data_IF_634464850159
#
_entry.id   IF_634464850159
#
_cell.length_a   1.000
_cell.length_b   1.000
_cell.length_c   1.000
_cell.angle_alpha   90.00
_cell.angle_beta   90.00
_cell.angle_gamma   90.00
#
_symmetry.space_group_name_H-M   'P 1'
#
loop_
_entity.id
_entity.type
_entity.pdbx_description
1 polymer ?
#
# COMPACT_ATOMS: atom_id res chain seq x y z
N UNK A 1 -7.13 -0.22 11.76
CA UNK A 1 -6.67 -1.80 11.41
C UNK A 1 -7.52 -2.73 12.05
N UNK A 2 -7.62 -3.49 11.51
CA UNK A 2 -8.36 -4.58 11.48
C UNK A 2 -7.95 -6.10 12.15
N UNK A 3 -8.07 -6.05 13.18
CA UNK A 3 -7.20 -7.01 13.98
C UNK A 3 -7.06 -8.30 13.63
N UNK A 4 -7.96 -8.86 12.59
CA UNK A 4 -8.01 -10.27 12.29
C UNK A 4 -6.75 -10.17 11.30
N UNK A 5 -6.70 -9.41 10.29
CA UNK A 5 -5.80 -9.49 9.38
C UNK A 5 -4.63 -8.82 9.58
N UNK A 6 -4.67 -7.51 10.40
CA UNK A 6 -3.37 -6.44 9.80
C UNK A 6 -3.64 -5.64 8.81
N UNK A 7 -4.48 -5.53 7.62
CA UNK A 7 -4.57 -4.70 7.37
C UNK A 7 -5.89 -3.78 7.60
N UNK A 8 -6.65 -2.68 6.83
CA UNK A 8 -7.91 -1.40 6.96
C UNK A 8 -8.39 -1.45 6.52
N UNK A 9 -9.84 -0.75 6.80
CA UNK A 9 -10.91 -0.94 6.12
C UNK A 9 -10.68 0.15 5.72
N UNK A 10 -11.27 0.69 4.15
CA UNK A 10 -11.52 1.47 3.70
C UNK A 10 -11.98 3.01 4.66
N UNK A 11 -13.03 2.84 5.63
CA UNK A 11 -13.94 3.89 5.83
C UNK A 11 -14.21 3.14 7.60
N UNK A 12 -15.14 4.17 7.96
CA UNK A 12 -15.38 4.40 9.39
C UNK A 12 -16.86 5.33 9.40
N UNK A 13 -17.95 5.20 9.52
CA UNK A 13 -19.00 5.79 10.23
C UNK A 13 -19.21 5.82 11.66
N UNK A 14 -19.39 6.98 12.47
CA UNK A 14 -19.84 6.71 13.79
C UNK A 14 -21.01 6.68 14.12
N UNK A 15 -22.31 7.38 13.08
CA UNK A 15 -23.56 7.01 12.87
C UNK A 15 -23.34 5.77 12.38
N UNK A 16 -24.21 4.37 13.23
CA UNK A 16 -24.48 3.31 13.04
C UNK A 16 -23.00 2.27 13.58
N UNK A 17 -21.70 3.17 13.55
CA UNK A 17 -20.85 2.33 14.28
C UNK A 17 -20.29 1.16 13.36
N UNK A 18 -19.95 1.05 12.18
CA UNK A 18 -19.61 0.69 10.92
C UNK A 18 -19.09 0.53 9.96
N UNK A 19 -18.07 -0.31 9.63
CA UNK A 19 -17.01 0.15 8.49
C UNK A 19 -17.49 -0.38 7.35
N UNK A 20 -18.81 -0.19 6.70
CA UNK A 20 -18.73 -0.06 5.88
C UNK A 20 -18.83 -1.43 4.84
N UNK A 21 -18.81 -1.20 3.51
CA UNK A 21 -18.50 -2.69 2.62
C UNK A 21 -17.55 -3.41 3.54
N UNK A 22 -16.56 -3.58 5.14
CA UNK A 22 -15.22 -3.95 5.30
C UNK A 22 -14.81 -4.30 4.32
N UNK A 23 -14.10 -3.44 3.35
CA UNK A 23 -13.47 -3.29 2.48
C UNK A 23 -11.53 -3.29 2.54
N UNK A 24 -10.88 -4.32 2.10
CA UNK A 24 -9.64 -4.05 2.52
C UNK A 24 -9.12 -3.82 1.30
N UNK A 25 -9.10 -2.75 0.90
CA UNK A 25 -9.12 -1.93 -0.81
C UNK A 25 -7.59 -1.45 -0.47
N UNK A 26 -7.07 -2.33 -1.91
CA UNK A 26 -5.64 -1.80 -1.74
C UNK A 26 -5.17 -0.20 -1.79
N UNK A 27 -5.84 0.31 -2.63
CA UNK A 27 -4.84 2.24 -2.48
C UNK A 27 -5.35 2.32 -1.16
N UNK A 28 -6.68 2.43 -0.77
CA UNK A 28 -7.01 2.87 1.07
C UNK A 28 -6.09 2.28 1.68
N UNK A 29 -5.42 0.89 1.87
CA UNK A 29 -4.26 0.59 2.79
C UNK A 29 -3.04 1.46 2.38
N UNK A 30 -2.82 1.53 0.74
CA UNK A 30 -0.85 1.84 0.79
C UNK A 30 -0.75 3.21 0.96
N UNK A 31 -1.95 4.44 1.52
CA UNK A 31 -1.54 5.63 1.77
C UNK A 31 -1.39 5.48 3.75
N UNK A 32 -2.11 4.74 4.17
CA UNK A 32 -1.34 3.57 5.40
C UNK A 32 0.71 3.64 5.50
N UNK A 33 0.66 2.62 4.34
CA UNK A 33 1.89 2.44 4.60
C UNK A 33 3.22 3.26 4.21
N UNK A 34 2.52 4.20 3.01
CA UNK A 34 3.15 5.46 3.09
C UNK A 34 3.63 6.65 3.99
N UNK A 35 2.25 6.98 4.68
CA UNK A 35 2.65 7.77 5.69
C UNK A 35 2.90 7.42 6.91
N UNK A 36 2.92 6.45 7.63
CA UNK A 36 3.24 5.77 8.38
C UNK A 36 4.99 5.89 9.17
N UNK A 37 5.55 4.97 7.80
CA UNK A 37 7.49 5.80 7.95
C UNK A 37 7.62 7.31 7.58
N UNK A 38 6.40 7.99 7.07
CA UNK A 38 6.78 9.30 6.87
C UNK A 38 6.72 10.60 8.19
N UNK A 39 5.31 10.34 8.48
CA UNK A 39 5.13 10.29 10.06
C UNK A 39 6.25 9.90 11.39
N UNK A 40 6.72 9.26 11.13
CA UNK A 40 7.86 8.43 11.87
C UNK A 40 9.18 9.89 12.00
N UNK A 41 9.64 9.88 10.50
CA UNK A 41 10.71 10.40 10.30
C UNK A 41 10.19 11.74 10.54
N UNK A 42 9.21 12.45 10.52
CA UNK A 42 8.85 13.39 10.85
C UNK A 42 9.24 13.60 12.07
N UNK A 43 8.54 13.38 12.80
CA UNK A 43 8.29 13.52 14.76
C UNK A 43 9.28 12.98 14.91
N UNK A 44 10.47 12.44 14.60
CA UNK A 44 12.03 11.82 15.26
C UNK A 44 11.67 11.93 16.53
N UNK A 45 10.75 10.81 17.11
CA UNK A 45 10.56 10.60 18.63
C UNK A 45 11.95 9.38 18.86
N UNK A 46 12.16 9.34 19.55
CA UNK A 46 13.20 8.57 21.04
C UNK A 46 13.04 6.80 20.65
N UNK A 47 13.72 6.12 20.42
CA UNK A 47 13.84 4.71 20.45
C UNK A 47 13.12 4.71 21.80
N UNK A 48 12.40 3.56 22.02
CA UNK A 48 11.49 3.12 23.21
C UNK A 48 10.38 3.82 23.70
N UNK A 49 10.04 5.20 22.90
CA UNK A 49 8.84 5.96 22.56
C UNK A 49 7.72 5.03 22.44
N UNK A 50 6.78 5.24 23.32
CA UNK A 50 5.17 3.93 23.39
C UNK A 50 4.98 4.61 21.86
N UNK A 51 4.63 5.77 21.68
CA UNK A 51 3.57 5.82 19.92
C UNK A 51 4.30 5.64 18.86
N UNK A 52 5.86 6.13 19.34
CA UNK A 52 7.07 5.23 18.21
C UNK A 52 6.91 3.89 17.64
N UNK A 53 7.14 2.91 18.84
CA UNK A 53 6.97 1.64 19.18
C UNK A 53 5.78 0.89 18.78
N UNK A 54 4.49 1.62 19.10
CA UNK A 54 3.22 1.53 18.48
C UNK A 54 2.64 1.69 17.16
N UNK A 55 3.04 2.71 16.54
CA UNK A 55 3.17 2.60 15.22
C UNK A 55 4.10 1.93 13.96
N UNK A 56 5.12 2.08 14.82
CA UNK A 56 5.82 0.55 14.14
C UNK A 56 5.51 -0.53 14.05
N UNK A 57 4.97 -0.83 15.45
CA UNK A 57 4.24 -2.00 15.19
C UNK A 57 2.84 -2.16 13.85
N UNK A 58 2.42 -1.05 13.89
CA UNK A 58 1.11 -1.39 13.00
C UNK A 58 1.78 -1.32 11.66
N UNK A 59 3.13 -0.94 11.79
CA UNK A 59 3.20 -0.68 10.27
C UNK A 59 3.65 -2.58 9.78
N UNK A 60 4.03 -2.36 10.70
CA UNK A 60 5.14 -4.09 10.65
C UNK A 60 3.88 -5.01 10.33
N UNK A 61 2.90 -5.18 10.85
CA UNK A 61 1.47 -5.98 11.15
C UNK A 61 1.30 -5.97 9.50
N UNK A 62 0.98 -4.04 8.80
CA UNK A 62 0.96 -4.55 7.75
C UNK A 62 1.34 -4.92 6.60
N UNK A 63 2.39 -4.78 6.97
CA UNK A 63 3.63 -5.19 5.57
C UNK A 63 3.61 -6.51 6.20
N UNK A 64 3.61 -7.07 6.87
CA UNK A 64 3.59 -8.74 7.17
C UNK A 64 2.06 -8.95 6.35
N UNK A 65 0.68 -9.01 6.55
CA UNK A 65 -0.02 -9.17 6.06
C UNK A 65 0.54 -8.73 3.88
N UNK A 66 0.35 -7.72 3.72
CA UNK A 66 0.49 -7.88 2.08
C UNK A 66 1.72 -8.54 1.70
N UNK A 67 3.19 -9.04 2.37
CA UNK A 67 3.81 -9.96 2.08
C UNK A 67 3.40 -11.28 1.86
N UNK A 68 2.35 -11.73 2.65
CA UNK A 68 1.45 -12.82 2.26
C UNK A 68 0.46 -12.74 1.20
N UNK A 69 0.02 -11.75 0.75
CA UNK A 69 -1.15 -11.27 0.28
C UNK A 69 -0.51 -10.68 -1.64
N UNK A 70 0.50 -10.76 -1.50
CA UNK A 70 1.40 -10.47 -3.06
C UNK A 70 1.32 -11.23 -3.94
N UNK A 71 0.56 -10.74 -5.08
CA UNK A 71 0.69 -11.72 -6.18
C UNK A 71 2.15 -11.83 -6.84
N UNK A 72 1.99 -13.20 -7.91
CA UNK A 72 3.41 -13.40 -8.40
C UNK A 72 3.96 -12.86 -9.16
N UNK A 73 3.43 -11.81 -9.94
CA UNK A 73 3.39 -9.80 -10.50
C UNK A 73 4.24 -9.35 -9.40
N UNK A 74 4.14 -9.63 -8.66
CA UNK A 74 4.65 -8.17 -7.30
C UNK A 74 3.33 -7.59 -7.47
N UNK A 75 2.71 -7.11 -8.20
CA UNK A 75 1.45 -6.60 -7.72
C UNK A 75 0.27 -6.99 -6.49
N UNK A 76 -0.78 -5.87 -6.09
CA UNK A 76 -1.57 -6.94 -4.99
C UNK A 76 -3.12 -6.51 -5.66
N UNK A 77 -4.03 -7.09 -5.54
CA UNK A 77 -5.12 -7.42 -5.53
C UNK A 77 -5.97 -6.13 -5.19
N UNK A 78 -7.02 -5.61 -6.33
CA UNK A 78 -7.96 -4.25 -5.42
C UNK A 78 -8.12 -4.62 -3.95
N UNK A 79 -8.79 -5.88 -3.81
CA UNK A 79 -9.33 -5.96 -2.48
C UNK A 79 -8.31 -7.12 -2.10
N UNK A 80 -7.47 -6.89 -0.98
CA UNK A 80 -6.19 -7.45 -0.57
C UNK A 80 -5.99 -9.17 -0.13
N UNK A 81 -7.57 -9.14 0.47
CA UNK A 81 -8.09 -10.78 0.76
C UNK A 81 -8.67 -11.46 -0.21
N UNK A 82 -9.07 -10.91 -1.93
CA UNK A 82 -9.71 -11.36 -3.06
C UNK A 82 -8.58 -11.68 -3.80
N UNK A 83 -8.18 -12.83 -4.31
CA UNK A 83 -7.15 -13.36 -5.29
C UNK A 83 -8.00 -13.56 -6.41
N UNK A 84 -9.39 -13.14 -6.68
CA UNK A 84 -9.86 -12.89 -7.96
C UNK A 84 -10.57 -11.54 -8.67
N UNK A 85 -10.06 -10.67 -7.80
CA UNK A 85 -9.92 -8.98 -7.47
C UNK A 85 -8.98 -8.87 -8.56
N UNK A 86 -9.23 -7.92 -9.66
CA UNK A 86 -7.99 -7.47 -10.61
C UNK A 86 -7.14 -6.71 -9.66
N UNK A 87 -5.89 -7.22 -10.21
CA UNK A 87 -3.88 -6.52 -9.96
C UNK A 87 -4.18 -5.16 -10.08
N UNK A 88 -3.94 -4.22 -8.71
CA UNK A 88 -4.26 -3.03 -8.72
C UNK A 88 -2.62 -2.32 -8.74
N UNK A 89 -1.67 -1.20 -9.69
CA UNK A 89 -0.27 -0.90 -9.86
C UNK A 89 -0.40 0.11 -8.86
N UNK A 90 -1.47 1.13 -8.91
CA UNK A 90 -1.13 2.52 -8.22
C UNK A 90 -1.14 2.42 -6.65
N UNK A 91 -1.82 1.57 -6.09
CA UNK A 91 -1.61 0.86 -4.44
C UNK A 91 -0.25 -0.09 -4.68
N UNK A 92 0.14 -0.90 -5.78
CA UNK A 92 1.68 -1.44 -5.70
C UNK A 92 2.46 -0.55 -5.49
N UNK A 93 2.44 0.60 -6.31
CA UNK A 93 3.50 1.80 -5.93
C UNK A 93 3.17 2.28 -4.86
N UNK A 94 2.27 2.78 -4.18
CA UNK A 94 2.75 3.36 -2.76
C UNK A 94 2.93 2.04 -1.61
N UNK A 95 2.63 1.02 -1.96
CA UNK A 95 2.76 -0.55 -0.63
C UNK A 95 4.71 -0.06 -1.40
N UNK A 96 5.02 -0.41 -2.37
CA UNK A 96 6.62 0.11 -2.34
C UNK A 96 7.34 1.02 -1.95
N UNK A 97 6.98 2.00 -2.43
CA UNK A 97 7.30 3.59 -1.70
C UNK A 97 7.21 3.03 -0.01
N UNK A 98 6.10 2.65 0.47
CA UNK A 98 5.99 2.55 2.12
C UNK A 98 7.30 1.30 2.91
N UNK A 99 7.21 0.79 2.25
CA UNK A 99 7.77 -0.51 2.21
C UNK A 99 9.40 -0.72 2.17
N UNK A 100 9.85 0.05 1.23
CA UNK A 100 11.24 0.66 0.80
C UNK A 100 11.59 1.86 2.04
N UNK A 101 10.78 2.57 1.92
CA UNK A 101 11.12 3.55 3.35
C UNK A 101 11.45 3.19 4.73
N UNK A 102 10.31 1.91 5.04
CA UNK A 102 10.00 1.90 6.28
C UNK A 102 11.75 0.40 6.51
N UNK A 103 12.26 0.20 5.56
CA UNK A 103 13.24 -0.29 5.42
C UNK A 103 14.62 0.15 6.01
N UNK A 104 14.51 1.09 4.86
CA UNK A 104 15.97 2.02 4.98
C UNK A 104 15.86 2.83 6.18
N UNK A 105 14.72 3.46 6.58
CA UNK A 105 14.68 3.61 8.38
C UNK A 105 14.85 2.77 9.03
N UNK A 106 15.01 1.27 8.84
CA UNK A 106 15.32 0.56 9.80
C UNK A 106 13.64 0.20 11.11
N UNK A 107 12.77 0.50 10.46
CA UNK A 107 11.46 0.10 11.12
C UNK A 107 10.79 -0.91 11.30
N UNK A 108 11.08 -1.52 9.91
CA UNK A 108 10.85 -2.87 10.00
C UNK A 108 12.28 -3.77 9.52
N UNK A 109 12.33 -4.94 9.59
CA UNK A 109 13.22 -6.04 9.26
C UNK A 109 13.41 -6.01 7.60
N UNK A 110 15.12 -6.35 7.49
CA UNK A 110 15.51 -6.02 6.29
C UNK A 110 15.06 -7.12 4.85
N UNK A 111 14.41 -7.89 5.47
CA UNK A 111 13.95 -9.49 4.45
C UNK A 111 12.99 -8.51 3.95
N UNK A 112 12.21 -7.89 4.45
CA UNK A 112 10.96 -6.83 3.30
C UNK A 112 11.52 -6.33 2.88
N UNK A 113 12.53 -6.38 2.03
CA UNK A 113 13.19 -5.51 0.98
C UNK A 113 13.20 -6.36 -0.36
N UNK A 114 13.04 -7.72 -0.31
CA UNK A 114 12.19 -8.88 -1.38
C UNK A 114 11.07 -8.38 -2.03
N UNK A 115 9.93 -8.50 -1.00
CA UNK A 115 8.69 -7.94 -1.31
C UNK A 115 8.91 -6.42 -1.64
N UNK A 116 9.50 -5.37 -1.59
CA UNK A 116 9.40 -4.54 -2.04
C UNK A 116 10.15 -4.22 -3.71
N UNK A 117 11.51 -5.03 -3.75
CA UNK A 117 12.05 -5.37 -4.99
C UNK A 117 10.96 -6.16 -6.13
N UNK A 118 10.26 -6.75 -5.67
CA UNK A 118 9.05 -7.71 -6.65
C UNK A 118 8.10 -6.98 -7.11
N UNK A 119 7.95 -5.89 -6.13
CA UNK A 119 6.68 -4.61 -6.28
C UNK A 119 7.30 -3.60 -7.18
N UNK A 120 8.72 -3.26 -7.19
CA UNK A 120 9.23 -2.22 -7.93
C UNK A 120 9.50 -2.83 -9.48
N UNK A 121 9.67 -4.16 -9.51
CA UNK A 121 9.52 -4.83 -11.04
C UNK A 121 8.56 -5.24 -11.68
N UNK A 122 7.37 -5.26 -10.85
CA UNK A 122 6.16 -5.34 -11.73
C UNK A 122 5.26 -3.39 -11.65
N UNK A 123 5.50 -2.82 -11.01
CA UNK A 123 5.78 -1.09 -11.46
C UNK A 123 6.77 -0.93 -12.93
N UNK A 124 8.01 -1.48 -12.43
CA UNK A 124 8.72 -1.03 -13.83
C UNK A 124 7.72 -1.62 -15.18
N UNK A 125 7.16 -2.74 -14.78
CA UNK A 125 7.02 -3.65 -16.25
C UNK A 125 4.90 -3.00 -16.73
N UNK A 126 4.68 -2.19 -15.71
CA UNK A 126 3.62 -1.63 -15.99
C UNK A 126 3.16 -0.16 -16.18
N UNK A 127 4.88 0.27 -16.72
CA UNK A 127 4.94 1.90 -17.02
C UNK A 127 5.36 1.67 -18.65
N UNK A 128 4.07 2.34 -19.54
CA UNK A 128 4.53 2.61 -20.95
C UNK A 128 5.37 3.03 -21.27
N UNK A 129 5.68 2.75 -22.67
CA UNK A 129 6.45 3.78 -23.08
C UNK A 129 6.39 5.80 -22.69
N UNK A 130 5.18 5.84 -23.08
CA UNK A 130 4.80 6.73 -22.26
C UNK A 130 4.83 8.14 -21.09
N UNK A 131 5.35 6.87 -20.47
CA UNK A 131 5.27 7.25 -18.79
C UNK A 131 3.79 6.92 -18.50
N UNK A 132 3.01 6.26 -18.83
CA UNK A 132 1.78 5.82 -18.01
C UNK A 132 2.19 4.65 -17.45
N UNK A 133 1.41 4.61 -16.36
CA UNK A 133 1.21 3.64 -15.00
C UNK A 133 0.00 2.76 -15.39
N UNK A 134 0.04 1.74 -16.15
CA UNK A 134 -1.13 0.89 -16.62
C UNK A 134 -1.66 0.16 -15.27
N UNK A 135 -2.88 -0.63 -15.22
CA UNK A 135 -3.40 -1.46 -14.52
C UNK A 135 -3.77 -0.39 -13.45
N UNK A 136 -4.26 0.87 -13.46
CA UNK A 136 -4.32 1.75 -12.39
C UNK A 136 -6.10 1.75 -12.36
N UNK A 137 -6.88 1.87 -11.43
CA UNK A 137 -8.18 1.70 -10.85
C UNK A 137 -8.41 3.11 -10.91
N UNK A 138 -9.73 3.13 -11.43
CA UNK A 138 -10.52 4.58 -11.71
C UNK A 138 -10.72 5.41 -10.13
N UNK A 139 -11.01 6.36 -9.71
CA UNK A 139 -11.98 7.11 -8.83
C UNK A 139 -12.69 6.51 -7.90
N UNK A 140 -11.66 5.95 -6.52
CA UNK A 140 -13.02 5.03 -5.92
C UNK A 140 -13.79 5.97 -4.77
N UNK A 141 -15.07 5.74 -4.21
CA UNK A 141 -15.49 6.85 -2.85
C UNK A 141 -15.31 5.82 -2.17
N UNK A 142 -16.28 5.56 -1.40
CA UNK A 142 -16.99 4.96 -0.27
C UNK A 142 -17.86 3.56 -1.10
N UNK A 143 -17.94 2.25 -0.69
CA UNK A 143 -18.44 1.36 -1.39
C UNK A 143 -18.94 0.88 -0.23
N UNK A 144 -20.67 0.32 -0.30
CA UNK A 144 -21.41 -0.14 0.63
C UNK A 144 -21.33 -1.73 0.56
N UNK A 145 -20.87 -2.70 -0.69
CA UNK A 145 -20.74 -3.85 -0.67
C UNK A 145 -18.82 -4.15 -1.41
N UNK A 146 -18.84 -5.43 -1.24
CA UNK A 146 -17.13 -5.31 -2.51
C UNK A 146 -17.25 -5.78 -3.87
N UNK A 147 -18.64 -5.59 -4.14
CA UNK A 147 -18.71 -5.92 -5.94
C UNK A 147 -18.48 -4.32 -6.25
N UNK A 148 -18.39 -3.52 -5.52
CA UNK A 148 -18.48 -1.96 -5.97
C UNK A 148 -17.00 -2.04 -6.17
N UNK A 149 -16.01 -2.13 -5.21
CA UNK A 149 -14.53 -2.04 -5.70
C UNK A 149 -13.77 -3.26 -6.75
N UNK A 150 -14.98 -4.51 -6.99
CA UNK A 150 -14.48 -5.25 -7.96
C UNK A 150 -14.61 -4.63 -9.45
N UNK A 151 -15.42 -3.78 -9.01
CA UNK A 151 -15.97 -3.31 -10.62
C UNK A 151 -15.95 -2.29 -11.30
N UNK A 152 -14.51 -1.54 -10.35
CA UNK A 152 -13.84 0.00 -10.33
C UNK A 152 -13.17 0.11 -11.73
N UNK A 153 -13.22 0.73 -12.92
CA UNK A 153 -12.71 0.68 -13.82
C UNK A 153 -11.13 0.48 -14.29
N UNK A 154 -10.70 0.52 -14.89
CA UNK A 154 -8.96 0.44 -15.03
C UNK A 154 -8.89 1.89 -16.40
N UNK A 155 -8.31 2.60 -15.55
CA UNK A 155 -7.70 4.09 -16.60
C UNK A 155 -6.59 4.48 -16.16
N UNK A 156 -5.87 5.57 -16.97
CA UNK A 156 -4.89 6.16 -16.45
C UNK A 156 -5.86 7.23 -15.80
N UNK A 157 -4.82 7.39 -14.45
CA UNK A 157 -4.84 8.38 -13.49
C UNK A 157 -3.98 8.96 -12.83
N UNK A 158 -3.82 10.42 -12.88
CA UNK A 158 -3.09 11.33 -12.15
C UNK A 158 -1.72 10.68 -11.34
N UNK A 159 -3.08 9.81 -9.99
CA UNK A 159 -1.87 9.63 -8.59
C UNK A 159 -1.42 8.35 -9.08
N UNK A 160 -1.56 7.19 -10.50
CA UNK A 160 -1.03 6.42 -10.53
C UNK A 160 0.50 7.29 -11.29
N UNK A 161 0.94 7.93 -12.16
CA UNK A 161 1.85 8.52 -12.19
C UNK A 161 2.76 8.98 -11.03
N UNK A 162 2.06 9.78 -9.82
CA UNK A 162 2.31 10.20 -8.85
C UNK A 162 3.02 9.35 -7.95
N UNK A 163 2.28 8.25 -7.65
CA UNK A 163 3.19 7.03 -6.76
C UNK A 163 3.89 5.92 -7.44
N UNK A 164 3.76 6.27 -8.89
CA UNK A 164 5.08 5.67 -9.66
C UNK A 164 6.41 6.59 -9.17
N UNK A 165 5.88 7.47 -9.77
CA UNK A 165 7.49 8.85 -9.07
C UNK A 165 8.01 8.78 -7.65
N UNK A 166 7.25 8.65 -6.42
CA UNK A 166 7.90 8.41 -5.36
C UNK A 166 7.92 6.97 -5.11
N UNK A 167 7.56 5.72 -5.45
CA UNK A 167 8.42 4.65 -5.49
C UNK A 167 9.71 4.36 -5.98
N UNK A 168 9.64 4.54 -7.30
CA UNK A 168 11.23 5.14 -8.00
C UNK A 168 11.93 5.66 -7.26
N UNK A 169 11.41 6.63 -7.19
CA UNK A 169 12.76 8.16 -6.36
C UNK A 169 13.10 6.87 -5.00
N UNK A 170 12.07 6.52 -4.52
CA UNK A 170 12.86 5.87 -2.85
C UNK A 170 13.79 4.72 -3.55
N UNK A 171 13.60 3.85 -4.54
CA UNK A 171 14.29 3.36 -4.88
C UNK A 171 15.13 3.18 -5.44
N UNK A 172 15.62 4.54 -5.73
CA UNK A 172 17.07 4.88 -6.38
C UNK A 172 18.03 5.03 -5.00
N UNK A 173 17.07 5.05 -4.31
CA UNK A 173 18.55 5.54 -2.61
C UNK A 173 19.03 3.84 -2.57
N UNK A 174 18.53 2.52 -2.88
CA UNK A 174 19.42 1.11 -2.83
C UNK A 174 20.80 1.50 -3.83
N UNK A 175 20.79 2.59 -4.96
CA UNK A 175 22.09 3.18 -5.75
C UNK A 175 23.11 3.63 -5.07
N UNK A 176 23.37 4.05 -3.81
CA UNK A 176 23.92 4.41 -3.20
C UNK A 176 24.56 3.98 -1.67
#
# INVERSE_FOLDING_TARGET
MDRETGLWFHGWNYEGRHNFARARWARGNSWLTMVIPDFLELVNLPEGNAVRRYLITVLDAQIAALAECQDDSGLWHTLLDDPHSYLEASATAGFAYGILKAVRKRYVGQHYAGVAEKAIRGIVQNISPQGELLQTSFGTGMGSDLDFYRQIPLTSMPYGQAMAILCLTEYLRKYF
#
